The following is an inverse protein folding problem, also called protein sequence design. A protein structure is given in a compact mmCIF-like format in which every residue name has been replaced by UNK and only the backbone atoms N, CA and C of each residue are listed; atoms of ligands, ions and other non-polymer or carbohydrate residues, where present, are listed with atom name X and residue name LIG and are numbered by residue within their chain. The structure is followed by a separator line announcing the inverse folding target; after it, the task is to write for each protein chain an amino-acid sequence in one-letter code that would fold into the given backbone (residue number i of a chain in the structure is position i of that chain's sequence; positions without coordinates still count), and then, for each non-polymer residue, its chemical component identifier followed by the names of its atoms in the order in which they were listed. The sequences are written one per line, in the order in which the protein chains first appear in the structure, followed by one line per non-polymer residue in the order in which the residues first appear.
data_IF_235999007408
#
_entry.id   IF_235999007408
#
_cell.length_a   1.000
_cell.length_b   1.000
_cell.length_c   1.000
_cell.angle_alpha   90.00
_cell.angle_beta   90.00
_cell.angle_gamma   90.00
#
_symmetry.space_group_name_H-M   'P 1'
#
loop_
_entity.id
_entity.type
_entity.pdbx_description
1 polymer ?
#
# COMPACT_ATOMS: atom_id res chain seq x y z
N UNK A 1 -4.09 -13.10 0.34
CA UNK A 1 -3.74 -12.40 -1.26
C UNK A 1 -2.60 -13.04 -1.85
N UNK A 2 -2.48 -14.01 -2.77
CA UNK A 2 -1.53 -14.55 -3.60
C UNK A 2 -1.17 -13.95 -4.70
N UNK A 3 -0.28 -12.53 -4.72
CA UNK A 3 0.37 -12.83 -5.77
C UNK A 3 1.85 -13.26 -6.72
N UNK A 4 0.71 -13.68 -7.89
CA UNK A 4 2.07 -14.37 -8.61
C UNK A 4 2.82 -13.78 -9.38
N UNK A 5 4.22 -13.65 -9.62
CA UNK A 5 4.96 -12.78 -10.26
C UNK A 5 4.76 -13.42 -11.56
N UNK A 6 3.98 -12.94 -12.67
CA UNK A 6 4.57 -13.33 -14.42
C UNK A 6 4.40 -13.47 -14.95
N UNK A 7 6.17 -13.32 -14.54
CA UNK A 7 7.64 -13.46 -15.59
C UNK A 7 7.88 -15.17 -15.75
N UNK A 8 7.81 -16.22 -15.22
CA UNK A 8 8.59 -17.16 -15.08
C UNK A 8 7.37 -18.43 -15.79
N UNK A 9 5.53 -17.93 -15.64
CA UNK A 9 5.27 -18.57 -15.49
C UNK A 9 4.84 -19.65 -17.19
N UNK A 10 4.98 -19.10 -18.55
CA UNK A 10 5.46 -19.37 -19.46
C UNK A 10 6.77 -20.38 -19.64
N UNK A 11 7.57 -20.18 -19.47
CA UNK A 11 8.87 -21.26 -19.32
C UNK A 11 8.22 -22.82 -18.93
N UNK A 12 7.71 -22.25 -17.61
CA UNK A 12 7.62 -23.28 -16.13
C UNK A 12 6.01 -24.63 -16.84
N UNK A 13 5.23 -23.71 -17.40
CA UNK A 13 4.05 -24.34 -18.17
C UNK A 13 4.42 -25.34 -19.27
N UNK A 14 5.29 -24.81 -20.19
CA UNK A 14 6.36 -25.59 -21.27
C UNK A 14 6.45 -26.76 -20.92
N UNK A 15 7.37 -26.64 -19.59
CA UNK A 15 8.25 -27.59 -19.17
C UNK A 15 7.39 -28.79 -18.36
N UNK A 16 6.07 -28.20 -17.64
CA UNK A 16 5.13 -29.24 -17.28
C UNK A 16 4.31 -30.01 -18.24
N UNK A 17 4.07 -29.11 -19.43
CA UNK A 17 2.79 -29.91 -20.38
C UNK A 17 3.58 -30.51 -21.10
N UNK A 18 5.30 -30.47 -21.26
CA UNK A 18 6.10 -31.38 -21.99
C UNK A 18 6.87 -32.68 -20.66
N UNK A 19 6.77 -32.73 -19.00
CA UNK A 19 6.35 -33.71 -18.65
C UNK A 19 5.07 -34.49 -18.34
N UNK A 20 3.94 -34.28 -18.65
CA UNK A 20 2.71 -34.76 -18.79
C UNK A 20 2.66 -35.11 -19.99
N UNK A 21 2.88 -34.70 -21.13
CA UNK A 21 3.17 -35.44 -22.70
C UNK A 21 4.02 -36.40 -22.28
N UNK A 22 5.26 -36.70 -21.91
CA UNK A 22 6.23 -37.55 -21.54
C UNK A 22 5.43 -38.67 -20.81
N UNK A 23 4.74 -38.22 -19.78
CA UNK A 23 4.13 -38.97 -19.04
C UNK A 23 2.96 -40.28 -19.66
N UNK A 24 2.09 -39.14 -20.30
CA UNK A 24 1.06 -39.56 -21.25
C UNK A 24 1.11 -40.73 -22.35
N UNK A 25 2.31 -40.49 -23.35
CA UNK A 25 3.30 -41.50 -24.32
C UNK A 25 4.00 -42.67 -23.36
N UNK A 26 4.31 -42.71 -21.65
CA UNK A 26 4.87 -43.92 -21.35
C UNK A 26 3.90 -44.88 -21.00
N UNK A 27 2.76 -44.15 -20.67
CA UNK A 27 1.23 -45.20 -20.53
C UNK A 27 0.59 -45.85 -22.03
N UNK A 28 1.00 -44.98 -22.95
CA UNK A 28 0.52 -45.79 -24.20
C UNK A 28 1.15 -46.77 -24.24
N UNK A 29 3.01 -46.71 -24.47
CA UNK A 29 3.24 -47.77 -24.46
C UNK A 29 3.67 -49.34 -23.64
N UNK A 30 2.87 -49.12 -22.51
CA UNK A 30 2.99 -49.93 -21.81
C UNK A 30 2.16 -51.18 -22.00
N UNK A 31 0.84 -50.98 -23.20
CA UNK A 31 -0.47 -51.60 -23.52
C UNK A 31 0.44 -52.41 -24.92
N UNK A 32 1.73 -52.69 -25.33
CA UNK A 32 2.17 -53.20 -26.78
C UNK A 32 3.21 -54.10 -26.45
N UNK A 33 4.09 -54.00 -25.27
CA UNK A 33 4.96 -55.20 -25.40
C UNK A 33 5.13 -55.79 -24.15
N UNK A 34 4.71 -56.76 -23.69
CA UNK A 34 4.55 -57.84 -22.56
C UNK A 34 6.13 -58.48 -22.52
N UNK A 35 6.86 -58.17 -23.73
CA UNK A 35 8.12 -59.30 -23.82
C UNK A 35 9.04 -59.27 -24.21
N UNK A 36 9.52 -57.76 -24.32
CA UNK A 36 10.97 -56.94 -24.06
C UNK A 36 11.14 -56.87 -22.11
N UNK A 37 11.90 -58.34 -21.71
CA UNK A 37 12.32 -58.45 -20.56
C UNK A 37 13.08 -57.06 -19.14
N UNK A 38 13.02 -57.75 -18.48
CA UNK A 38 13.24 -57.00 -17.14
C UNK A 38 14.09 -55.56 -17.20
N UNK A 39 14.83 -55.41 -18.06
CA UNK A 39 15.99 -54.45 -18.44
C UNK A 39 14.65 -52.97 -18.84
N UNK A 40 13.90 -53.37 -19.36
CA UNK A 40 13.07 -52.10 -20.35
C UNK A 40 12.02 -51.91 -18.84
N UNK A 41 11.77 -52.52 -18.05
CA UNK A 41 11.22 -52.01 -16.75
C UNK A 41 11.35 -52.06 -15.89
N UNK A 42 13.03 -52.15 -15.87
CA UNK A 42 13.64 -51.25 -14.67
C UNK A 42 14.03 -49.89 -15.53
N UNK A 43 14.50 -50.10 -16.57
CA UNK A 43 14.93 -48.18 -17.31
C UNK A 43 13.52 -47.61 -17.02
N UNK A 44 12.02 -47.70 -17.15
CA UNK A 44 10.62 -47.29 -16.76
C UNK A 44 10.59 -46.86 -15.75
N UNK A 45 11.09 -47.72 -14.92
CA UNK A 45 10.81 -47.61 -13.31
C UNK A 45 12.44 -46.18 -12.92
N UNK A 46 12.90 -46.58 -13.74
CA UNK A 46 14.40 -45.36 -13.26
C UNK A 46 13.65 -44.11 -13.62
N UNK A 47 12.91 -44.34 -14.92
CA UNK A 47 12.47 -42.69 -15.89
C UNK A 47 11.54 -42.28 -14.67
N UNK A 48 10.55 -43.31 -14.19
CA UNK A 48 9.57 -42.78 -13.27
C UNK A 48 10.02 -42.03 -11.89
N UNK A 49 10.99 -42.53 -11.60
CA UNK A 49 11.96 -42.39 -10.19
C UNK A 49 11.98 -40.72 -10.43
N UNK A 50 13.21 -40.82 -11.86
CA UNK A 50 13.69 -39.37 -12.06
C UNK A 50 12.62 -38.40 -12.09
N UNK A 51 11.17 -38.59 -12.77
CA UNK A 51 10.31 -37.65 -12.89
C UNK A 51 9.76 -37.28 -11.47
N UNK A 52 9.24 -38.42 -10.61
CA UNK A 52 8.80 -38.25 -9.43
C UNK A 52 10.10 -37.21 -8.42
N UNK A 53 11.21 -37.39 -8.71
CA UNK A 53 12.07 -36.66 -8.07
C UNK A 53 12.05 -35.37 -8.35
N UNK A 54 11.85 -34.89 -9.54
CA UNK A 54 11.75 -33.94 -10.72
C UNK A 54 10.89 -32.60 -9.81
N UNK A 55 9.67 -33.37 -9.90
CA UNK A 55 8.16 -33.63 -9.00
C UNK A 55 8.10 -32.80 -7.63
N UNK A 56 8.75 -33.43 -6.81
CA UNK A 56 9.17 -32.95 -5.75
C UNK A 56 10.08 -31.65 -5.71
N UNK A 57 11.26 -31.72 -6.69
CA UNK A 57 12.06 -30.27 -6.62
C UNK A 57 11.24 -29.36 -7.18
N UNK A 58 10.55 -29.43 -7.65
CA UNK A 58 9.32 -28.39 -8.49
C UNK A 58 8.65 -27.49 -7.17
N UNK A 59 7.92 -28.36 -6.29
CA UNK A 59 6.88 -28.60 -5.51
C UNK A 59 8.14 -27.69 -4.21
N UNK A 60 9.02 -28.01 -4.01
CA UNK A 60 10.35 -27.75 -2.92
C UNK A 60 10.42 -26.26 -3.43
N UNK A 61 11.05 -25.98 -4.79
CA UNK A 61 11.04 -24.64 -5.00
C UNK A 61 9.91 -23.64 -5.07
N UNK A 62 8.91 -24.23 -4.70
CA UNK A 62 8.10 -22.86 -5.00
C UNK A 62 7.39 -22.84 -3.41
N UNK A 63 7.47 -23.75 -2.66
CA UNK A 63 7.49 -24.18 -0.95
C UNK A 63 8.68 -22.51 -0.71
N UNK A 64 9.44 -22.62 -0.92
CA UNK A 64 10.84 -21.94 -0.76
C UNK A 64 10.42 -20.64 -1.05
N UNK A 65 9.70 -20.13 -2.27
CA UNK A 65 9.59 -18.95 -3.00
C UNK A 65 8.97 -18.55 -2.09
N UNK A 66 7.30 -18.74 -1.66
CA UNK A 66 6.19 -18.75 -1.01
C UNK A 66 6.71 -18.39 0.48
N UNK A 67 7.48 -19.01 1.11
CA UNK A 67 8.09 -18.95 2.41
C UNK A 67 8.99 -17.90 2.40
N UNK A 68 9.67 -17.65 1.47
CA UNK A 68 10.66 -16.16 1.42
C UNK A 68 9.90 -15.37 1.05
N UNK A 69 8.82 -15.11 0.46
CA UNK A 69 7.95 -14.02 0.32
C UNK A 69 7.31 -13.59 1.37
N UNK A 70 6.95 -14.76 2.32
CA UNK A 70 6.56 -14.79 3.50
C UNK A 70 7.46 -13.59 4.40
N UNK A 71 8.80 -14.15 4.33
CA UNK A 71 9.44 -14.12 5.05
C UNK A 71 10.05 -12.36 5.29
N UNK A 72 10.32 -12.25 3.88
CA UNK A 72 10.14 -10.32 3.16
C UNK A 72 9.23 -9.99 4.17
N UNK A 73 7.95 -10.28 3.42
CA UNK A 73 6.69 -9.37 4.32
C UNK A 73 6.74 -9.20 6.18
N UNK A 74 7.42 -9.64 6.36
CA UNK A 74 7.34 -9.79 7.83
C UNK A 74 6.49 -10.76 8.79
N UNK A 75 6.13 -11.89 7.74
CA UNK A 75 5.33 -12.97 8.51
C UNK A 75 5.62 -13.87 8.46
N UNK A 76 6.57 -13.91 9.69
CA UNK A 76 7.47 -15.04 10.24
C UNK A 76 6.79 -16.29 10.71
N UNK A 77 5.47 -16.39 11.22
CA UNK A 77 4.74 -17.04 11.96
C UNK A 77 4.06 -18.06 10.63
N UNK A 78 3.77 -17.42 9.47
CA UNK A 78 3.06 -17.67 8.41
C UNK A 78 4.00 -18.43 7.60
N UNK A 79 5.51 -17.66 7.28
CA UNK A 79 6.38 -18.57 7.03
C UNK A 79 6.51 -19.97 7.18
N UNK A 80 7.09 -19.88 8.66
CA UNK A 80 7.55 -21.08 9.47
C UNK A 80 6.45 -22.73 8.99
N UNK A 81 4.75 -21.90 9.75
CA UNK A 81 3.96 -22.96 9.08
C UNK A 81 3.94 -23.60 8.27
N UNK A 82 4.25 -22.64 7.04
CA UNK A 82 3.81 -23.14 5.40
C UNK A 82 5.10 -24.03 5.55
N UNK A 83 6.70 -23.89 6.17
CA UNK A 83 7.66 -24.95 5.80
C UNK A 83 7.09 -25.93 6.95
N UNK A 84 6.72 -26.03 7.96
CA UNK A 84 6.64 -27.61 8.96
C UNK A 84 5.44 -27.90 8.39
N UNK A 85 4.27 -27.38 7.60
CA UNK A 85 3.40 -28.50 7.35
C UNK A 85 3.58 -28.99 6.05
N UNK A 86 4.65 -29.25 5.33
CA UNK A 86 5.15 -29.54 4.31
C UNK A 86 6.08 -30.42 4.21
N UNK A 87 6.26 -31.59 4.88
CA UNK A 87 7.03 -32.34 5.71
C UNK A 87 7.48 -33.15 4.50
N UNK A 88 6.43 -33.51 3.36
CA UNK A 88 7.19 -34.28 2.41
C UNK A 88 8.54 -33.73 1.54
N UNK A 89 8.13 -32.05 1.51
CA UNK A 89 9.29 -31.39 0.90
C UNK A 89 10.48 -30.80 1.69
N UNK A 90 10.71 -31.43 3.29
CA UNK A 90 11.68 -30.97 3.98
C UNK A 90 12.93 -31.26 3.70
N UNK A 91 14.03 -30.67 3.30
CA UNK A 91 15.42 -30.99 2.94
C UNK A 91 16.05 -29.77 3.60
N UNK A 92 17.79 -29.85 3.38
CA UNK A 92 18.74 -29.00 3.98
C UNK A 92 18.19 -27.49 3.57
N UNK A 93 17.83 -27.00 2.50
CA UNK A 93 17.82 -25.81 2.46
C UNK A 93 16.14 -25.40 3.26
N UNK A 94 15.50 -25.63 3.02
CA UNK A 94 14.29 -25.27 3.86
C UNK A 94 13.98 -25.55 5.11
N UNK A 95 15.05 -25.72 6.03
CA UNK A 95 15.66 -26.36 7.39
C UNK A 95 16.40 -25.31 7.35
N UNK A 96 17.20 -24.69 6.60
CA UNK A 96 17.81 -23.45 6.83
C UNK A 96 17.24 -22.28 6.71
N UNK A 97 16.35 -22.07 5.33
CA UNK A 97 15.14 -20.84 5.46
C UNK A 97 14.75 -20.80 6.72
N UNK A 98 13.87 -22.06 7.54
CA UNK A 98 13.69 -22.04 8.85
C UNK A 98 13.98 -21.42 9.66
N UNK A 99 15.10 -21.48 9.69
CA UNK A 99 16.38 -21.48 10.72
C UNK A 99 16.88 -19.63 10.70
N UNK A 100 16.66 -19.41 9.36
CA UNK A 100 16.34 -17.83 9.46
C UNK A 100 15.97 -16.88 9.98
N UNK A 101 14.47 -17.39 9.72
CA UNK A 101 13.50 -16.98 10.01
C UNK A 101 12.84 -16.94 11.56
N UNK A 102 13.77 -18.39 12.17
CA UNK A 102 13.58 -17.95 13.81
C UNK A 102 14.33 -17.25 14.52
N UNK A 103 15.42 -16.91 13.91
CA UNK A 103 16.45 -16.22 14.18
C UNK A 103 16.33 -14.74 13.89
N UNK A 104 15.89 -14.18 12.79
CA UNK A 104 15.08 -12.94 12.90
C UNK A 104 14.04 -12.27 13.21
N UNK A 105 12.98 -13.68 13.43
CA UNK A 105 12.14 -13.32 15.10
C UNK A 105 12.64 -13.45 16.34
N UNK A 106 13.20 -14.00 16.68
CA UNK A 106 13.46 -13.84 18.42
C UNK A 106 14.32 -12.77 18.10
N UNK A 107 15.15 -12.12 16.94
CA UNK A 107 16.44 -10.94 17.77
C UNK A 107 15.34 -9.86 17.39
N UNK A 108 13.94 -9.51 16.74
CA UNK A 108 13.63 -7.90 16.96
C UNK A 108 13.65 -6.96 18.00
N UNK A 109 13.90 -6.17 17.59
CA UNK A 109 14.18 -5.15 18.91
C UNK A 109 13.29 -3.97 18.57
N UNK A 110 13.00 -3.35 19.98
CA UNK A 110 12.05 -2.79 19.98
C UNK A 110 12.38 -0.92 19.83
N UNK A 111 11.71 -0.65 19.15
CA UNK A 111 11.65 0.37 18.31
C UNK A 111 11.07 1.46 19.50
N UNK A 112 12.58 2.58 19.82
CA UNK A 112 12.51 3.52 20.89
C UNK A 112 12.29 5.20 19.87
N UNK A 113 12.33 4.95 18.83
CA UNK A 113 12.47 6.69 17.90
C UNK A 113 11.30 6.80 17.34
N UNK A 114 10.42 8.21 17.39
CA UNK A 114 9.07 8.51 16.90
C UNK A 114 9.15 7.94 15.34
N UNK A 115 8.08 7.24 15.13
CA UNK A 115 6.86 7.37 13.72
C UNK A 115 6.66 7.72 13.56
N UNK A 116 7.22 8.05 11.99
CA UNK A 116 7.26 8.67 11.12
C UNK A 116 6.09 8.83 9.88
N UNK A 117 5.42 9.84 9.84
CA UNK A 117 3.71 9.91 8.70
C UNK A 117 4.40 11.22 8.26
N UNK A 118 4.38 10.74 6.67
CA UNK A 118 4.48 11.41 5.86
C UNK A 118 2.96 11.37 4.86
N UNK A 119 2.56 12.27 3.89
CA UNK A 119 1.72 12.72 3.40
C UNK A 119 1.64 13.42 1.88
N UNK A 120 0.96 12.74 1.00
CA UNK A 120 1.03 12.80 -0.74
C UNK A 120 -0.38 13.54 -0.78
N UNK A 121 -0.71 14.39 -2.26
CA UNK A 121 -1.83 14.25 -2.60
C UNK A 121 -1.55 13.87 -3.95
N UNK A 122 -2.69 14.06 -4.89
CA UNK A 122 -2.60 13.26 -6.21
C UNK A 122 -1.58 13.26 -6.97
N UNK A 123 -0.86 12.63 -7.89
CA UNK A 123 0.13 12.71 -8.20
C UNK A 123 0.26 13.69 -10.07
N UNK A 124 0.98 14.11 -10.38
CA UNK A 124 0.96 15.44 -11.45
C UNK A 124 1.80 13.99 -12.29
N UNK A 125 1.27 14.01 -13.61
CA UNK A 125 1.72 12.76 -14.47
C UNK A 125 2.46 13.17 -15.73
N UNK A 126 2.10 14.55 -15.78
CA UNK A 126 2.24 15.59 -17.21
C UNK A 126 2.82 16.94 -16.56
N UNK A 127 3.79 16.87 -16.09
CA UNK A 127 4.52 17.88 -15.33
C UNK A 127 4.59 19.61 -16.65
N UNK A 128 4.62 19.07 -17.91
CA UNK A 128 5.38 19.49 -18.65
C UNK A 128 4.05 20.30 -19.82
N UNK A 129 3.27 19.68 -19.41
CA UNK A 129 1.49 20.33 -19.58
C UNK A 129 1.00 21.02 -18.58
N UNK A 130 1.12 20.67 -17.52
CA UNK A 130 0.17 21.15 -16.30
C UNK A 130 0.68 22.78 -15.96
N UNK A 131 2.74 22.59 -15.64
CA UNK A 131 3.08 23.47 -15.20
C UNK A 131 3.04 25.19 -16.09
N UNK A 132 2.60 25.03 -17.16
CA UNK A 132 2.46 25.86 -17.96
C UNK A 132 1.82 26.58 -18.31
N UNK A 133 0.59 25.85 -18.05
CA UNK A 133 -0.93 25.68 -18.35
C UNK A 133 -1.94 25.94 -17.09
N UNK A 134 -1.17 26.11 -16.19
CA UNK A 134 -1.69 26.38 -14.43
C UNK A 134 -1.77 27.85 -14.30
N UNK A 135 -1.01 28.34 -15.05
CA UNK A 135 -0.89 30.01 -14.97
C UNK A 135 -2.21 30.59 -13.81
N UNK A 136 -2.94 30.52 -13.65
CA UNK A 136 -4.27 30.81 -12.78
C UNK A 136 -4.72 30.55 -11.42
N UNK A 137 -4.33 29.23 -10.92
CA UNK A 137 -3.61 28.88 -9.98
C UNK A 137 -2.32 27.71 -9.64
N UNK A 138 -1.39 27.95 -10.23
CA UNK A 138 -0.50 27.21 -10.11
C UNK A 138 0.47 27.09 -9.03
N UNK A 139 0.64 27.73 -7.94
CA UNK A 139 0.67 27.66 -6.66
C UNK A 139 0.45 26.57 -6.29
N UNK A 140 -0.92 26.21 -6.23
CA UNK A 140 -1.26 25.22 -5.07
C UNK A 140 -0.95 23.43 -5.62
N UNK A 141 -0.89 23.46 -7.06
CA UNK A 141 -0.34 22.26 -7.75
C UNK A 141 0.84 22.15 -7.51
N UNK A 142 1.92 22.64 -7.98
CA UNK A 142 3.50 23.32 -7.42
C UNK A 142 3.87 23.42 -6.30
N UNK A 143 2.63 23.56 -5.66
CA UNK A 143 2.84 23.49 -3.62
C UNK A 143 2.78 21.92 -3.11
N UNK A 144 1.83 21.83 -3.27
CA UNK A 144 1.01 20.39 -2.29
C UNK A 144 1.39 19.03 -3.62
N UNK A 145 1.41 19.42 -4.71
CA UNK A 145 1.28 17.89 -5.37
C UNK A 145 3.26 17.79 -5.87
N UNK A 146 3.30 16.27 -5.68
CA UNK A 146 4.23 15.31 -6.17
C UNK A 146 4.31 15.03 -7.89
N UNK A 147 5.28 15.16 -8.59
CA UNK A 147 5.12 14.09 -9.83
C UNK A 147 5.58 12.72 -9.59
N UNK A 148 4.53 12.04 -10.30
CA UNK A 148 5.07 10.91 -10.58
C UNK A 148 6.29 10.33 -10.58
N UNK A 149 7.25 10.90 -11.13
CA UNK A 149 8.23 10.47 -11.79
C UNK A 149 9.41 10.87 -10.30
N UNK A 150 8.92 12.11 -9.22
CA UNK A 150 9.72 12.07 -8.15
C UNK A 150 8.94 10.90 -6.91
N UNK A 151 7.48 10.76 -6.85
CA UNK A 151 7.27 9.54 -5.95
C UNK A 151 8.47 7.93 -6.42
N UNK A 152 8.43 7.81 -8.03
CA UNK A 152 9.46 6.59 -8.38
C UNK A 152 10.78 6.31 -7.61
N UNK A 153 11.07 8.24 -7.60
CA UNK A 153 12.75 7.83 -6.84
C UNK A 153 12.77 8.21 -5.33
N UNK A 154 11.62 8.85 -4.73
CA UNK A 154 11.40 8.60 -3.26
C UNK A 154 11.15 7.19 -2.94
N UNK A 155 10.90 6.19 -3.27
CA UNK A 155 10.35 4.83 -2.52
C UNK A 155 11.38 4.35 -2.34
N UNK A 156 12.77 4.01 -3.27
CA UNK A 156 13.83 3.35 -3.00
C UNK A 156 14.52 4.24 -2.14
N UNK A 157 14.93 5.03 -1.79
CA UNK A 157 15.73 6.00 -0.95
C UNK A 157 14.97 5.71 0.70
N UNK A 158 13.42 5.75 0.61
CA UNK A 158 12.77 5.48 1.70
C UNK A 158 13.36 3.74 2.53
N UNK A 159 13.34 2.85 1.08
CA UNK A 159 13.70 1.52 0.88
C UNK A 159 15.23 1.42 1.60
N UNK A 160 16.44 2.00 1.13
CA UNK A 160 17.35 2.29 1.67
C UNK A 160 17.90 2.73 2.89
N UNK A 161 16.97 3.62 3.21
CA UNK A 161 16.80 4.14 4.64
C UNK A 161 16.52 3.33 5.79
N UNK A 162 15.75 2.00 5.46
CA UNK A 162 15.26 1.16 6.65
C UNK A 162 14.03 1.34 6.49
N UNK A 163 12.92 2.01 5.82
CA UNK A 163 11.67 2.40 6.16
C UNK A 163 11.01 1.41 5.77
N UNK A 164 9.90 1.03 6.94
CA UNK A 164 9.18 0.17 6.68
C UNK A 164 7.63 0.59 6.50
N UNK A 165 6.69 0.19 5.45
CA UNK A 165 5.23 0.46 5.71
C UNK A 165 4.76 -0.11 6.47
N UNK A 166 3.94 1.27 7.69
CA UNK A 166 3.76 0.51 8.62
C UNK A 166 2.36 0.77 9.02
N UNK A 167 1.01 -0.19 9.75
CA UNK A 167 0.18 0.13 10.12
C UNK A 167 -0.36 1.19 11.31
N UNK A 168 -0.87 2.54 11.34
CA UNK A 168 -1.26 3.58 12.14
C UNK A 168 -2.02 2.95 13.60
N UNK A 169 -2.83 1.85 13.18
CA UNK A 169 -3.80 1.10 14.28
C UNK A 169 -2.53 -0.41 14.99
N UNK A 170 -1.50 -0.21 14.38
CA UNK A 170 -0.54 -1.16 15.56
C UNK A 170 0.60 -0.34 15.88
N UNK A 171 0.54 1.11 15.99
CA UNK A 171 1.39 2.13 16.48
C UNK A 171 0.12 2.62 17.46
N UNK A 172 -0.55 3.07 17.81
CA UNK A 172 -1.88 3.24 18.27
C UNK A 172 -3.27 2.58 18.44
N UNK A 173 -3.50 2.10 19.81
CA UNK A 173 -4.81 1.68 20.52
C UNK A 173 -5.14 2.03 21.68
N UNK A 174 -6.67 1.52 21.50
CA UNK A 174 -6.95 1.47 23.21
C UNK A 174 -6.12 0.24 24.49
N UNK A 175 -6.14 0.59 25.36
CA UNK A 175 -5.94 -0.93 26.63
C UNK A 175 -6.92 -1.61 26.87
N UNK A 176 -6.76 -2.44 27.55
CA UNK A 176 -8.07 -3.39 28.16
C UNK A 176 -9.26 -2.20 29.25
N UNK A 177 -8.61 -1.28 29.87
CA UNK A 177 -9.52 -0.71 30.08
C UNK A 177 -10.37 1.03 29.24
N UNK A 178 -9.74 1.08 27.79
CA UNK A 178 -10.52 1.67 27.19
C UNK A 178 -9.78 2.61 26.59
N UNK A 179 -8.13 2.89 27.33
CA UNK A 179 -7.86 4.37 27.44
C UNK A 179 -6.70 4.23 26.15
N UNK A 180 -6.21 5.56 25.37
CA UNK A 180 -5.39 5.57 24.43
C UNK A 180 -4.27 5.64 24.62
N UNK A 181 -3.47 4.63 24.16
CA UNK A 181 -1.52 4.14 24.16
C UNK A 181 -1.24 4.20 22.90
N UNK A 182 0.03 4.50 23.19
CA UNK A 182 1.06 4.06 22.26
C UNK A 182 1.33 2.56 22.37
N UNK A 183 1.82 1.61 20.82
CA UNK A 183 2.10 0.42 21.22
C UNK A 183 3.75 0.38 21.49
N UNK A 184 4.13 -0.71 21.64
CA UNK A 184 5.36 -1.15 21.82
C UNK A 184 5.51 -1.84 20.06
N UNK A 185 6.39 -1.38 19.42
CA UNK A 185 6.90 -1.44 18.37
C UNK A 185 8.40 -2.59 17.92
N UNK A 186 8.09 -3.83 17.87
CA UNK A 186 9.10 -4.65 17.63
C UNK A 186 9.45 -5.25 16.13
N UNK A 187 10.32 -4.71 15.43
CA UNK A 187 10.92 -4.85 14.24
C UNK A 187 12.85 -5.46 13.97
N UNK A 188 12.84 -6.12 13.37
CA UNK A 188 14.56 -6.09 12.64
C UNK A 188 15.15 -4.72 13.01
N UNK A 189 16.58 -4.91 13.72
CA UNK A 189 17.58 -4.05 13.59
C UNK A 189 18.01 -3.19 12.62
N UNK A 190 17.61 -1.55 12.48
CA UNK A 190 17.86 -0.38 11.67
C UNK A 190 16.58 -0.62 10.47
N UNK A 191 15.36 -1.17 10.95
CA UNK A 191 14.20 -1.16 10.19
C UNK A 191 13.27 0.30 11.17
N UNK A 192 13.01 0.91 10.32
CA UNK A 192 12.36 2.16 10.96
C UNK A 192 10.03 2.04 10.40
N UNK A 193 9.65 2.46 11.45
CA UNK A 193 8.21 2.58 11.09
C UNK A 193 8.00 3.56 10.05
N UNK A 194 7.35 3.61 9.23
CA UNK A 194 6.70 4.64 8.23
C UNK A 194 5.11 4.77 8.13
N UNK A 195 4.35 5.94 8.36
CA UNK A 195 2.82 5.93 7.72
C UNK A 195 3.13 6.72 6.72
N UNK A 196 2.13 6.25 5.79
CA UNK A 196 2.28 6.72 4.51
C UNK A 196 0.61 7.26 4.37
N UNK A 197 0.09 8.39 4.03
CA UNK A 197 -1.30 8.56 3.37
C UNK A 197 -1.04 9.74 2.59
N UNK A 198 -2.93 9.58 1.67
CA UNK A 198 -2.56 10.05 0.59
C UNK A 198 -4.20 11.02 1.23
N UNK A 199 -4.33 11.98 0.73
CA UNK A 199 -5.10 13.35 1.22
C UNK A 199 -5.71 13.47 -0.25
N UNK A 200 -7.11 14.03 -0.04
CA UNK A 200 -8.29 14.26 -1.39
C UNK A 200 -8.30 13.57 -2.52
N UNK A 201 -8.39 12.01 -2.56
CA UNK A 201 -8.46 11.34 -3.53
C UNK A 201 -9.72 11.68 -4.65
N UNK A 202 -10.29 12.36 -4.69
CA UNK A 202 -11.65 12.89 -5.61
C UNK A 202 -11.62 13.02 -6.85
N UNK A 203 -9.90 13.15 -7.51
CA UNK A 203 -9.81 13.15 -8.67
C UNK A 203 -10.71 14.17 -9.80
N UNK A 204 -10.81 15.80 -9.15
CA UNK A 204 -11.69 16.18 -9.77
C UNK A 204 -10.64 17.38 -10.70
N UNK A 205 -9.76 17.44 -10.27
CA UNK A 205 -8.62 18.22 -11.34
C UNK A 205 -8.75 18.36 -12.22
N UNK A 206 -8.73 17.24 -13.54
CA UNK A 206 -8.95 17.27 -15.16
C UNK A 206 -8.16 16.99 -15.49
N UNK A 207 -7.55 17.23 -16.37
CA UNK A 207 -6.19 16.57 -17.23
C UNK A 207 -5.00 16.72 -16.46
N UNK A 208 -4.18 15.48 -16.71
CA UNK A 208 -2.72 15.60 -16.38
C UNK A 208 -2.99 14.81 -14.97
N UNK A 209 -3.78 14.41 -14.56
CA UNK A 209 -3.51 13.68 -12.99
C UNK A 209 -4.73 12.40 -13.42
N UNK A 210 -5.07 11.98 -13.11
CA UNK A 210 -5.49 10.57 -12.58
C UNK A 210 -7.37 11.12 -12.31
N UNK A 211 -8.27 10.71 -13.20
CA UNK A 211 -9.47 10.66 -13.52
C UNK A 211 -10.57 9.98 -12.66
N UNK A 212 -10.21 8.95 -12.71
CA UNK A 212 -11.57 7.98 -11.88
C UNK A 212 -10.47 6.77 -11.66
N UNK A 213 -10.02 6.04 -10.49
CA UNK A 213 -9.80 4.75 -10.13
C UNK A 213 -10.76 3.75 -10.38
N UNK A 214 -10.31 2.54 -11.43
CA UNK A 214 -11.07 1.25 -11.66
C UNK A 214 -10.79 0.33 -11.71
N UNK A 215 -11.24 -1.09 -11.86
CA UNK A 215 -11.01 -2.44 -11.65
C UNK A 215 -10.82 -2.28 -13.26
N UNK A 216 -9.98 -3.01 -13.85
CA UNK A 216 -9.85 -3.49 -15.30
C UNK A 216 -10.81 -4.72 -15.22
N UNK A 217 -10.79 -5.67 -16.69
CA UNK A 217 -11.15 -6.00 -16.96
C UNK A 217 -10.94 -7.88 -16.06
N UNK A 218 -9.69 -7.97 -15.59
CA UNK A 218 -9.01 -9.10 -14.81
C UNK A 218 -9.22 -8.40 -13.04
N UNK A 219 -9.74 -7.28 -12.79
CA UNK A 219 -10.13 -7.07 -11.33
C UNK A 219 -9.00 -6.30 -10.77
N UNK A 220 -7.96 -5.98 -11.39
CA UNK A 220 -7.17 -5.49 -11.25
C UNK A 220 -7.09 -3.56 -11.19
N UNK A 221 -6.99 -2.98 -9.81
CA UNK A 221 -6.68 -1.69 -9.89
C UNK A 221 -6.05 -0.91 -10.97
N UNK A 222 -6.57 -0.19 -11.20
CA UNK A 222 -6.15 1.40 -12.77
C UNK A 222 -6.58 1.98 -12.52
N UNK A 223 -5.92 3.32 -12.58
CA UNK A 223 -6.36 4.57 -12.83
C UNK A 223 -6.80 5.23 -14.67
N UNK A 224 -7.96 5.61 -14.79
CA UNK A 224 -8.19 6.65 -16.20
C UNK A 224 -7.79 7.76 -15.89
N UNK A 225 -6.89 8.08 -17.04
CA UNK A 225 -6.33 9.14 -16.92
C UNK A 225 -6.58 9.86 -18.39
N UNK A 226 -6.98 11.81 -18.55
CA UNK A 226 -7.10 12.31 -19.29
C UNK A 226 -5.74 12.95 -19.84
N UNK A 227 -5.24 12.73 -20.86
CA UNK A 227 -4.05 13.11 -21.57
C UNK A 227 -3.88 13.79 -22.09
N UNK A 228 -2.92 15.26 -22.31
CA UNK A 228 -2.73 16.93 -22.47
C UNK A 228 -3.49 16.56 -24.15
N UNK A 229 -3.57 15.43 -24.81
CA UNK A 229 -4.31 15.51 -25.98
C UNK A 229 -5.61 15.50 -26.15
N UNK A 230 -6.24 15.35 -24.73
CA UNK A 230 -7.84 15.02 -24.17
C UNK A 230 -8.05 13.48 -24.47
N UNK A 231 -7.31 12.58 -24.21
CA UNK A 231 -7.04 11.05 -24.59
C UNK A 231 -7.79 10.70 -23.43
N UNK A 232 -8.56 9.30 -23.27
CA UNK A 232 -8.60 8.90 -22.06
C UNK A 232 -7.79 7.69 -22.57
N UNK A 233 -6.84 7.31 -20.87
CA UNK A 233 -5.68 5.98 -21.11
C UNK A 233 -6.09 5.31 -20.33
N UNK A 234 -5.52 4.28 -19.82
CA UNK A 234 -5.64 3.56 -18.53
C UNK A 234 -4.53 3.10 -17.85
N UNK A 235 -4.10 3.46 -17.18
CA UNK A 235 -2.53 3.07 -16.42
C UNK A 235 -2.55 2.41 -15.17
N UNK A 236 -1.38 1.66 -14.61
CA UNK A 236 -1.61 1.19 -13.70
C UNK A 236 -0.09 1.71 -12.78
N UNK A 237 -0.01 2.72 -12.99
CA UNK A 237 0.86 3.84 -11.61
C UNK A 237 0.31 5.69 -11.94
N UNK A 238 -1.03 5.79 -12.40
CA UNK A 238 -1.37 6.88 -12.34
C UNK A 238 -1.69 7.72 -11.26
N UNK A 239 -1.39 7.03 -9.94
CA UNK A 239 -1.83 7.49 -8.72
C UNK A 239 -1.12 7.14 -7.07
N UNK A 240 -0.68 7.68 -6.39
CA UNK A 240 0.47 7.44 -5.53
C UNK A 240 -0.09 5.56 -4.94
N UNK A 241 -1.46 5.13 -5.05
CA UNK A 241 -1.63 4.29 -4.13
C UNK A 241 -1.35 3.04 -5.09
N UNK A 242 -1.09 2.97 -6.30
CA UNK A 242 -0.65 2.23 -7.68
C UNK A 242 0.82 2.17 -7.70
N UNK A 243 1.47 3.51 -7.65
CA UNK A 243 2.63 3.49 -7.87
C UNK A 243 3.36 2.86 -6.09
N UNK A 244 3.32 2.73 -5.25
CA UNK A 244 3.79 2.39 -3.79
C UNK A 244 2.92 0.75 -3.88
N UNK A 245 1.86 0.34 -4.61
CA UNK A 245 1.69 -1.23 -4.34
C UNK A 245 2.47 -1.89 -5.77
N UNK A 246 2.68 -1.29 -6.97
CA UNK A 246 4.19 -1.81 -7.71
C UNK A 246 4.99 -2.09 -6.92
N UNK A 247 5.58 -0.61 -6.44
CA UNK A 247 6.82 -1.11 -5.65
C UNK A 247 6.88 -1.91 -4.36
N UNK A 248 5.96 -2.29 -3.82
CA UNK A 248 5.69 -3.20 -2.80
C UNK A 248 6.12 -4.71 -3.03
N UNK A 249 5.15 -5.00 -4.45
CA UNK A 249 5.31 -6.38 -5.13
C UNK A 249 6.53 -6.61 -5.45
N UNK A 250 7.12 -5.52 -5.66
CA UNK A 250 8.85 -5.55 -6.10
C UNK A 250 9.85 -5.83 -5.08
N UNK A 251 9.32 -5.18 -3.90
CA UNK A 251 10.04 -4.83 -3.00
C UNK A 251 9.21 -5.19 -1.56
N UNK A 252 8.82 -6.70 -1.00
CA UNK A 252 7.65 -7.30 -0.07
C UNK A 252 8.31 -5.99 1.24
N UNK A 253 9.80 -6.44 1.24
CA UNK A 253 10.30 -5.95 3.06
C UNK A 253 10.16 -4.44 3.10
N UNK A 254 9.18 -3.64 2.32
CA UNK A 254 8.82 -2.25 2.27
C UNK A 254 8.23 -2.18 2.71
N UNK A 255 6.57 -3.36 3.46
CA UNK A 255 6.11 -3.14 4.07
C UNK A 255 5.67 -3.94 5.03
N UNK A 256 5.32 -3.67 6.12
CA UNK A 256 5.37 -4.94 7.18
C UNK A 256 3.85 -5.55 7.00
N UNK A 257 3.93 -6.60 6.83
CA UNK A 257 2.49 -7.70 6.66
C UNK A 257 1.71 -7.03 5.84
N UNK A 258 2.02 -6.99 4.38
CA UNK A 258 1.46 -6.28 3.64
C UNK A 258 0.34 -4.66 3.65
N UNK A 259 1.04 -3.84 4.51
CA UNK A 259 0.19 -2.84 5.10
C UNK A 259 0.61 -2.13 3.33
N UNK A 260 0.13 -0.88 3.82
CA UNK A 260 0.14 0.02 2.14
C UNK A 260 0.77 1.09 3.00
N UNK A 261 -0.98 2.12 3.32
CA UNK A 261 -1.33 3.66 3.98
C UNK A 261 -2.46 3.80 4.14
N UNK A 262 -2.65 4.63 4.35
CA UNK A 262 -4.17 5.34 4.73
C UNK A 262 -4.45 6.02 3.49
N UNK A 263 -5.81 6.18 3.06
CA UNK A 263 -6.41 7.06 2.30
C UNK A 263 -7.55 7.75 2.81
N UNK A 264 -6.90 9.33 3.25
CA UNK A 264 -7.95 10.21 3.51
C UNK A 264 -8.65 10.72 3.26
N UNK A 265 -10.36 10.16 2.69
CA UNK A 265 -11.00 10.11 1.57
C UNK A 265 -12.39 11.87 1.86
N UNK A 266 -12.51 12.34 1.26
CA UNK A 266 -13.78 13.31 1.51
C UNK A 266 -14.82 13.05 0.54
N UNK A 267 -16.13 13.11 0.80
CA UNK A 267 -17.20 13.31 -0.15
C UNK A 267 -18.00 14.09 -1.08
N UNK A 268 -17.79 15.56 -1.06
CA UNK A 268 -17.94 16.23 -1.76
C UNK A 268 -17.94 16.55 -3.24
N UNK A 269 -16.80 15.89 -3.89
CA UNK A 269 -16.96 15.37 -5.26
C UNK A 269 -16.87 13.90 -6.02
N UNK A 270 -17.41 13.29 -5.14
CA UNK A 270 -17.71 11.61 -4.88
C UNK A 270 -15.94 11.20 -4.40
N UNK A 271 -16.03 10.28 -4.43
CA UNK A 271 -15.00 8.61 -4.16
C UNK A 271 -14.23 8.41 -5.57
N UNK A 272 -12.73 8.93 -5.32
CA UNK A 272 -11.93 8.12 -6.28
C UNK A 272 -12.31 8.24 -7.78
N UNK A 273 -12.99 9.34 -7.96
CA UNK A 273 -13.66 9.96 -8.97
C UNK A 273 -15.11 9.52 -9.64
N UNK A 274 -15.73 8.77 -9.05
CA UNK A 274 -16.89 7.87 -8.54
C UNK A 274 -17.66 9.04 -8.18
N UNK A 275 -19.14 9.67 -8.72
CA UNK A 275 -19.37 10.75 -8.22
C UNK A 275 -20.54 10.06 -7.14
N UNK A 276 -20.76 9.24 -7.11
CA UNK A 276 -21.82 8.05 -5.91
C UNK A 276 -23.44 8.69 -6.25
N UNK A 277 -23.92 9.06 -7.29
CA UNK A 277 -25.20 9.94 -7.84
C UNK A 277 -26.16 8.58 -8.02
N UNK A 278 -25.55 7.40 -8.50
CA UNK A 278 -26.30 6.42 -8.87
C UNK A 278 -25.84 5.19 -7.78
N UNK A 279 -26.94 4.18 -8.02
CA UNK A 279 -25.93 2.80 -7.39
C UNK A 279 -25.00 2.27 -8.29
N UNK A 280 -24.76 2.25 -9.58
CA UNK A 280 -23.72 1.61 -9.75
C UNK A 280 -22.65 2.10 -9.98
N UNK A 281 -23.02 3.75 -9.85
CA UNK A 281 -21.25 4.54 -9.05
C UNK A 281 -21.24 4.35 -7.76
N UNK A 282 -21.94 3.74 -7.06
CA UNK A 282 -21.82 3.60 -5.44
C UNK A 282 -21.19 2.08 -5.38
N UNK A 283 -21.71 0.94 -6.37
CA UNK A 283 -21.31 -0.29 -6.06
C UNK A 283 -19.64 -0.72 -7.19
N UNK A 284 -19.54 0.20 -8.20
CA UNK A 284 -18.10 0.46 -8.88
C UNK A 284 -17.22 0.97 -7.72
N UNK A 285 -17.85 1.96 -6.97
CA UNK A 285 -16.80 2.76 -5.70
C UNK A 285 -16.86 1.64 -4.86
N UNK A 286 -17.66 1.10 -3.91
CA UNK A 286 -17.25 -0.27 -3.24
C UNK A 286 -16.14 -1.37 -4.00
N UNK A 287 -16.96 -1.31 -5.00
CA UNK A 287 -15.51 -2.33 -5.25
C UNK A 287 -14.12 -2.31 -5.49
N UNK A 288 -14.39 -0.97 -5.98
CA UNK A 288 -12.84 -0.52 -5.86
C UNK A 288 -12.00 -0.51 -4.33
N UNK A 289 -12.74 0.16 -3.76
CA UNK A 289 -12.88 0.45 -2.08
C UNK A 289 -11.92 -0.93 -1.62
N UNK A 290 -12.97 -2.61 -2.04
CA UNK A 290 -12.74 -3.72 -1.32
C UNK A 290 -11.66 -3.58 -1.47
N UNK A 291 -10.95 -3.27 -3.02
CA UNK A 291 -9.72 -4.26 -4.13
C UNK A 291 -8.70 -3.50 -3.06
N UNK A 292 -8.66 -2.17 -2.76
CA UNK A 292 -7.46 -1.53 -1.77
C UNK A 292 -7.34 -1.85 -0.59
N UNK A 293 -8.45 -2.27 -0.07
CA UNK A 293 -8.59 -2.35 1.11
C UNK A 293 -7.63 -4.47 1.04
N UNK A 294 -7.83 -5.06 0.19
CA UNK A 294 -7.21 -6.41 0.21
C UNK A 294 -5.76 -5.90 0.01
N UNK A 295 -5.24 -4.61 -1.09
CA UNK A 295 -3.97 -4.84 -1.49
C UNK A 295 -3.46 -4.31 -0.62
N UNK A 296 -4.07 -3.83 1.17
CA UNK A 296 -3.38 -3.28 1.82
C UNK A 296 -3.33 -2.10 2.77
N UNK A 297 -4.45 -1.45 1.95
CA UNK A 297 -4.48 0.29 1.94
C UNK A 297 -5.81 0.11 3.35
N UNK A 298 -5.98 1.19 4.36
CA UNK A 298 -7.18 1.39 4.82
C UNK A 298 -7.36 2.68 4.91
N UNK A 299 -8.88 3.17 5.28
CA UNK A 299 -9.46 4.22 5.17
C UNK A 299 -9.57 5.50 6.10
N UNK A 300 -9.53 6.69 5.95
CA UNK A 300 -9.79 7.44 6.89
C UNK A 300 -11.14 8.15 6.86
N UNK A 301 -11.44 9.43 7.95
CA UNK A 301 -11.96 10.35 7.45
C UNK A 301 -11.48 11.45 7.27
N UNK A 302 -11.41 12.03 5.86
CA UNK A 302 -10.89 13.82 5.46
C UNK A 302 -11.42 14.79 5.52
N UNK A 303 -13.02 14.68 6.74
CA UNK A 303 -14.23 15.60 6.52
C UNK A 303 -14.90 14.98 4.79
N UNK A 304 -16.49 15.46 5.04
CA UNK A 304 -17.33 15.28 3.95
C UNK A 304 -17.02 16.40 2.77
N UNK A 305 -17.03 17.65 3.49
CA UNK A 305 -16.57 19.13 2.55
C UNK A 305 -15.61 19.37 2.57
N UNK A 306 -14.80 19.11 2.97
CA UNK A 306 -13.41 19.76 3.63
C UNK A 306 -13.35 21.40 2.78
N UNK A 307 -14.42 21.94 3.80
CA UNK A 307 -14.35 23.75 4.13
C UNK A 307 -13.41 24.16 4.97
N UNK A 308 -12.88 24.59 4.90
CA UNK A 308 -11.88 25.58 5.77
C UNK A 308 -12.64 26.80 6.85
N UNK A 309 -13.59 27.69 6.61
CA UNK A 309 -14.28 29.08 7.24
C UNK A 309 -15.38 28.19 7.73
N UNK A 310 -15.01 28.03 9.31
CA UNK A 310 -16.39 27.57 10.11
C UNK A 310 -16.55 26.45 10.79
N UNK A 311 -16.05 25.42 9.34
CA UNK A 311 -15.57 24.47 9.53
C UNK A 311 -13.79 23.55 10.30
N UNK A 312 -13.69 23.23 9.63
CA UNK A 312 -11.94 23.39 9.52
C UNK A 312 -10.47 24.50 9.37
N UNK A 313 -10.96 25.10 9.91
CA UNK A 313 -10.23 26.60 10.04
C UNK A 313 -10.66 27.34 11.42
N UNK A 314 -10.52 28.58 10.88
CA UNK A 314 -11.12 30.04 11.54
C UNK A 314 -12.66 29.63 12.04
N UNK A 315 -13.64 30.42 13.30
CA UNK A 315 -14.34 29.85 13.24
C UNK A 315 -15.19 28.18 13.60
N UNK A 316 -14.62 27.58 13.68
CA UNK A 316 -15.21 26.02 13.77
C UNK A 316 -15.94 25.97 15.10
N UNK A 317 -16.78 25.09 14.95
CA UNK A 317 -17.79 24.98 15.64
C UNK A 317 -18.23 23.33 16.12
N UNK A 318 -18.71 23.02 16.76
CA UNK A 318 -19.37 21.50 17.53
C UNK A 318 -20.28 21.41 16.20
N UNK A 319 -21.14 22.49 15.69
CA UNK A 319 -22.55 22.06 15.14
C UNK A 319 -22.07 22.07 13.44
N UNK A 320 -21.29 22.61 13.14
CA UNK A 320 -20.18 22.61 11.45
C UNK A 320 -19.99 21.05 12.05
N UNK A 321 -19.18 21.06 12.81
CA UNK A 321 -18.66 19.46 12.60
C UNK A 321 -19.05 18.03 12.54
N UNK A 322 -20.45 18.31 13.52
CA UNK A 322 -21.10 17.85 14.12
C UNK A 322 -22.40 17.12 11.83
N UNK A 323 -22.09 18.19 11.49
CA UNK A 323 -23.07 18.22 10.19
C UNK A 323 -22.06 17.60 9.34
N UNK A 324 -20.82 17.42 9.05
CA UNK A 324 -20.19 17.45 8.32
C UNK A 324 -19.84 15.82 8.80
N UNK A 325 -19.56 16.03 9.44
CA UNK A 325 -18.94 14.24 9.94
C UNK A 325 -20.33 13.14 9.82
N UNK A 326 -21.04 13.51 10.38
CA UNK A 326 -22.43 12.83 9.98
C UNK A 326 -22.74 12.58 8.27
N UNK A 327 -22.20 13.53 7.86
CA UNK A 327 -22.86 13.62 6.14
C UNK A 327 -21.71 12.51 5.92
N UNK A 328 -20.19 12.70 6.35
CA UNK A 328 -18.84 11.38 5.51
C UNK A 328 -19.53 10.18 6.35
N UNK A 329 -19.63 9.86 7.06
CA UNK A 329 -20.53 8.71 7.81
C UNK A 329 -21.62 8.25 6.98
N UNK A 330 -22.61 9.16 6.37
CA UNK A 330 -23.99 8.59 5.55
C UNK A 330 -23.39 8.65 4.49
N UNK A 331 -22.49 9.22 3.70
CA UNK A 331 -21.86 8.90 2.31
C UNK A 331 -20.61 7.79 1.80
N UNK A 332 -19.84 8.06 2.39
CA UNK A 332 -18.35 7.62 2.14
C UNK A 332 -18.46 6.16 3.44
N UNK A 333 -19.03 6.35 4.54
CA UNK A 333 -18.61 5.10 5.06
C UNK A 333 -19.11 3.81 4.67
N UNK A 334 -20.36 3.57 4.28
CA UNK A 334 -21.13 2.58 3.67
C UNK A 334 -20.05 2.15 2.14
N UNK A 335 -19.29 2.63 1.82
CA UNK A 335 -17.87 2.32 0.35
C UNK A 335 -16.85 1.93 1.33
N UNK A 336 -16.36 2.98 2.37
CA UNK A 336 -15.17 2.54 3.11
C UNK A 336 -15.00 1.29 4.35
N UNK A 337 -15.85 1.07 4.95
CA UNK A 337 -16.12 0.49 6.40
C UNK A 337 -16.14 1.22 7.09
N UNK A 338 -16.31 1.57 8.24
CA UNK A 338 -15.86 2.09 9.60
C UNK A 338 -14.44 2.29 9.80
N UNK A 339 -13.85 3.36 10.71
CA UNK A 339 -12.72 3.99 10.81
C UNK A 339 -12.61 4.45 11.66
N UNK A 340 -11.82 4.44 12.52
CA UNK A 340 -11.20 5.21 14.23
C UNK A 340 -10.19 6.59 13.57
N UNK A 341 -9.70 6.52 12.31
CA UNK A 341 -9.15 7.52 11.77
C UNK A 341 -9.56 8.61 11.21
N UNK A 342 -8.83 9.88 11.39
CA UNK A 342 -9.42 10.80 11.64
C UNK A 342 -8.18 11.99 10.81
N UNK A 343 -8.33 12.47 9.00
CA UNK A 343 -7.30 13.30 8.72
C UNK A 343 -7.45 14.52 8.66
N UNK A 344 -6.73 15.38 9.05
CA UNK A 344 -7.37 17.03 10.02
C UNK A 344 -7.73 18.02 8.48
N UNK A 345 -8.73 17.96 7.43
CA UNK A 345 -8.47 19.02 6.36
C UNK A 345 -7.54 20.22 7.03
N UNK A 346 -6.79 20.99 5.91
CA UNK A 346 -5.81 21.81 6.06
C UNK A 346 -4.53 21.92 7.52
N UNK A 347 -4.61 20.69 8.10
CA UNK A 347 -3.81 20.28 9.17
C UNK A 347 -4.28 20.90 10.30
N UNK A 348 -5.62 21.25 10.18
CA UNK A 348 -6.53 22.02 11.23
C UNK A 348 -6.31 21.32 12.38
N UNK A 349 -6.16 21.18 13.75
CA UNK A 349 -6.34 20.52 15.08
C UNK A 349 -7.35 21.31 15.76
N UNK A 350 -8.56 20.66 15.79
CA UNK A 350 -9.65 21.06 16.97
C UNK A 350 -9.52 20.97 18.16
N UNK A 351 -10.44 21.99 19.00
CA UNK A 351 -10.13 21.62 20.59
C UNK A 351 -11.71 21.81 21.17
N UNK A 352 -11.70 21.54 22.31
CA UNK A 352 -13.41 21.58 22.96
C UNK A 352 -14.20 20.58 22.54
N UNK A 353 -15.46 21.20 22.42
CA UNK A 353 -16.57 20.58 22.36
C UNK A 353 -16.72 19.98 20.47
N UNK A 354 -15.76 20.63 19.60
CA UNK A 354 -15.71 20.79 18.14
C UNK A 354 -14.97 18.91 17.98
N UNK A 355 -14.03 19.24 19.00
CA UNK A 355 -12.65 17.66 19.42
C UNK A 355 -13.97 16.73 19.51
N UNK A 356 -14.86 16.67 20.68
CA UNK A 356 -15.69 15.54 21.28
C UNK A 356 -16.38 15.87 20.44
N UNK A 357 -16.94 15.98 19.36
CA UNK A 357 -18.06 15.79 18.60
C UNK A 357 -17.14 14.62 17.44
N UNK A 358 -15.71 15.00 17.03
CA UNK A 358 -15.02 13.66 16.48
C UNK A 358 -14.49 12.37 17.29
N UNK A 359 -14.58 12.23 18.48
CA UNK A 359 -13.87 11.59 19.37
C UNK A 359 -15.65 10.31 19.69
N UNK A 360 -16.61 11.41 19.91
CA UNK A 360 -17.81 10.70 20.07
C UNK A 360 -18.23 10.05 18.76
N UNK A 361 -17.65 10.21 17.68
CA UNK A 361 -18.04 9.55 16.75
C UNK A 361 -16.91 8.30 16.31
N UNK A 362 -16.26 8.04 17.29
CA UNK A 362 -15.82 6.85 16.98
C UNK A 362 -13.77 7.24 16.63
N UNK A 363 -13.64 8.34 15.96
CA UNK A 363 -12.57 8.51 16.11
C UNK A 363 -11.36 8.93 16.47
N UNK A 364 -10.17 7.81 16.88
CA UNK A 364 -9.81 8.19 17.93
C UNK A 364 -8.29 8.20 17.90
N UNK A 365 -8.07 8.45 16.26
CA UNK A 365 -6.25 8.50 15.80
C UNK A 365 -6.60 9.84 15.32
N UNK A 366 -6.37 10.90 15.23
CA UNK A 366 -6.16 12.36 14.66
C UNK A 366 -4.77 12.64 14.25
N UNK A 367 -5.35 12.99 12.77
CA UNK A 367 -3.53 13.38 12.45
C UNK A 367 -4.19 14.70 11.85
N UNK A 368 -2.77 15.62 11.83
CA UNK A 368 -2.72 17.23 11.72
C UNK A 368 -1.75 17.25 10.65
N UNK A 369 -1.09 18.19 10.61
CA UNK A 369 -0.24 18.70 9.47
C UNK A 369 1.00 19.72 10.24
N UNK A 370 2.41 19.07 10.38
CA UNK A 370 3.30 19.60 11.18
C UNK A 370 4.67 20.00 10.07
N UNK A 371 5.88 20.76 10.75
CA UNK A 371 6.81 21.23 10.04
C UNK A 371 7.79 19.96 10.61
N UNK A 372 7.77 19.20 11.83
CA UNK A 372 8.45 18.13 12.05
C UNK A 372 7.50 17.12 13.42
N UNK A 373 7.85 15.59 12.57
CA UNK A 373 7.40 14.76 13.35
C UNK A 373 6.85 14.89 14.81
N UNK A 374 5.72 14.79 15.26
CA UNK A 374 5.07 14.69 16.57
C UNK A 374 4.14 14.04 16.93
N UNK A 375 4.13 13.27 17.86
CA UNK A 375 3.05 12.79 18.62
C UNK A 375 2.32 12.56 19.86
N UNK A 376 1.37 13.00 20.28
CA UNK A 376 0.87 13.14 21.56
C UNK A 376 -0.18 12.17 22.32
N UNK A 377 -0.51 11.38 22.94
CA UNK A 377 -1.40 10.29 23.14
C UNK A 377 -2.16 10.56 24.70
N UNK A 378 -3.09 11.07 25.03
CA UNK A 378 -3.74 11.00 26.18
C UNK A 378 -4.69 10.03 26.24
N UNK A 379 -5.58 9.89 27.44
CA UNK A 379 -6.22 8.50 27.34
C UNK A 379 -7.83 8.68 26.43
N UNK A 380 -8.38 9.67 25.88
CA UNK A 380 -9.14 9.63 24.44
C UNK A 380 -8.21 9.13 22.99
N UNK A 381 -7.16 10.04 23.09
CA UNK A 381 -6.82 9.84 21.36
C UNK A 381 -5.59 9.81 21.36
N UNK A 382 -5.38 9.42 20.25
CA UNK A 382 -3.81 10.07 19.89
C UNK A 382 -3.64 11.03 18.81
N UNK A 383 -2.56 12.32 18.77
CA UNK A 383 -2.28 13.54 17.49
C UNK A 383 -1.19 12.74 17.03
N UNK A 384 -1.13 12.66 16.00
CA UNK A 384 -0.20 12.67 15.08
C UNK A 384 0.10 13.16 13.80
N UNK A 385 0.83 14.26 13.93
CA UNK A 385 1.68 15.31 13.00
C UNK A 385 1.67 14.46 11.83
N UNK A 386 1.88 14.65 10.58
CA UNK A 386 2.26 14.47 9.36
C UNK A 386 3.28 15.73 8.64
N UNK A 387 3.95 14.97 7.93
CA UNK A 387 5.17 15.70 7.09
C UNK A 387 4.46 15.88 5.50
N UNK A 388 3.75 16.85 4.76
CA UNK A 388 3.22 17.28 3.79
C UNK A 388 4.85 17.23 2.84
N UNK A 389 4.48 15.60 1.60
CA UNK A 389 5.60 15.79 0.35
C UNK A 389 5.08 16.28 -0.38
N UNK A 390 5.63 17.48 -0.75
CA UNK A 390 4.84 18.25 -2.59
C UNK A 390 6.08 19.66 -2.93
N UNK A 391 5.62 20.00 -3.67
CA UNK A 391 6.96 21.10 -4.04
C UNK A 391 7.50 22.17 -3.30
N UNK A 392 6.36 22.35 -2.35
CA UNK A 392 6.67 23.36 -1.26
C UNK A 392 7.58 22.52 0.03
N UNK A 393 7.65 21.02 0.41
CA UNK A 393 8.82 20.86 1.18
C UNK A 393 10.02 20.47 0.41
N UNK A 394 9.62 20.36 -0.86
CA UNK A 394 11.09 19.66 -1.64
C UNK A 394 11.80 21.36 -1.12
N UNK A 395 11.09 22.48 -1.43
CA UNK A 395 11.74 23.86 -1.75
C UNK A 395 12.29 24.21 0.05
N UNK A 396 11.57 24.39 1.12
CA UNK A 396 11.50 25.10 1.92
C UNK A 396 11.87 24.13 2.75
N UNK A 397 11.25 22.24 3.27
CA UNK A 397 12.04 21.53 4.02
C UNK A 397 12.67 20.07 3.66
N UNK A 398 13.68 21.31 3.05
CA UNK A 398 14.86 20.38 2.17
C UNK A 398 15.77 19.85 3.37
N UNK A 399 16.20 20.39 4.60
CA UNK A 399 17.11 19.72 5.01
C UNK A 399 16.50 18.89 6.13
N UNK A 400 15.39 19.11 6.44
CA UNK A 400 14.36 17.77 7.38
C UNK A 400 14.26 16.70 6.14
N UNK A 401 14.23 16.67 5.20
CA UNK A 401 13.83 15.57 4.06
C UNK A 401 15.26 14.88 3.96
N UNK A 402 15.98 15.49 3.43
CA UNK A 402 17.30 15.15 3.63
C UNK A 402 17.97 14.11 4.64
N UNK A 403 17.76 14.86 5.62
CA UNK A 403 17.88 14.36 6.88
C UNK A 403 16.91 12.65 7.26
N UNK A 404 15.79 12.90 7.46
CA UNK A 404 15.15 11.92 7.53
C UNK A 404 14.69 11.03 6.40
N UNK A 405 14.36 11.29 5.46
CA UNK A 405 13.90 10.58 4.56
C UNK A 405 14.46 10.60 3.09
N UNK A 406 14.82 11.33 2.29
CA UNK A 406 15.22 11.02 0.41
C UNK A 406 16.33 12.59 0.87
N UNK A 407 17.15 11.74 -0.17
CA UNK A 407 18.34 13.33 -0.75
C UNK A 407 17.15 14.14 -1.75
N UNK A 408 16.94 15.73 -1.58
CA UNK A 408 15.44 16.18 -2.18
C UNK A 408 16.82 16.20 -3.65
N UNK A 409 17.81 16.92 -3.89
CA UNK A 409 18.66 16.90 -5.14
C UNK A 409 18.26 16.33 -5.97
N UNK A 410 18.01 14.90 -5.83
CA UNK A 410 18.29 13.43 -6.45
C UNK A 410 16.91 13.23 -6.98
N UNK A 411 15.69 13.95 -6.45
CA UNK A 411 14.32 13.26 -6.35
C UNK A 411 13.83 14.15 -7.33
N UNK A 412 14.04 15.28 -7.04
CA UNK A 412 12.93 16.41 -7.44
C UNK A 412 13.43 16.90 -8.55
N UNK A 413 12.39 16.93 -9.37
CA UNK A 413 11.94 17.13 -10.88
C UNK A 413 12.48 18.22 -11.53
N UNK A 414 13.57 17.96 -12.53
CA UNK A 414 14.21 19.32 -13.45
C UNK A 414 13.08 20.29 -13.88
N UNK A 415 11.68 19.68 -14.03
CA UNK A 415 10.66 20.63 -14.90
C UNK A 415 10.12 21.73 -13.83
N UNK A 416 10.00 20.98 -12.29
CA UNK A 416 9.38 22.11 -11.10
C UNK A 416 9.84 23.10 -11.08
N UNK A 417 9.27 24.07 -10.94
CA UNK A 417 9.91 25.75 -11.33
C UNK A 417 9.65 25.79 -9.65
N UNK A 418 10.74 26.28 -9.57
CA UNK A 418 11.18 27.20 -7.98
C UNK A 418 9.81 27.83 -7.45
N UNK A 419 9.25 27.59 -6.44
CA UNK A 419 8.52 28.57 -5.15
C UNK A 419 9.03 30.09 -5.01
N UNK A 420 8.37 30.94 -5.16
CA UNK A 420 8.42 31.93 -4.92
C UNK A 420 8.23 32.92 -3.50
#
# INVERSE_FOLDING_TARGET
LIITPMGNISKFKKRFLAISVIALVMFGCIGYNVVKGIEEDQRLQRELLELQEMEIDIARLKLLEQAELLFKGYYYDEALALLTENTGLVNETTAELAKRINHEKNNLVLYEDTVQHIFFHSLILYPEYLIPNLNVSGGQFNEGFVFQRELIRILPQLLERGYVLYNVNDVFGKDINGIMRQKEIYLPEGKHPLIISMDDPSYHYGIGLAHRMILDENGKLATEVITPQGEAIVTYDGDVMLVINNFVDEHPDFSFRGHKGIIATTGFFGFLGHKLDTDESKQRATAVAGKLKETGWIFASHSYGHTRVGFWGPGSNAGNITRDTARWQEVIEPITGTTNIFVAPFGYTLSGAAMDVILNNGFNIYCNVVASQRISVNDRYALMGRIEIGGYALEFYKSTLDRLFFDVDSVKDSHRPGLR
#
